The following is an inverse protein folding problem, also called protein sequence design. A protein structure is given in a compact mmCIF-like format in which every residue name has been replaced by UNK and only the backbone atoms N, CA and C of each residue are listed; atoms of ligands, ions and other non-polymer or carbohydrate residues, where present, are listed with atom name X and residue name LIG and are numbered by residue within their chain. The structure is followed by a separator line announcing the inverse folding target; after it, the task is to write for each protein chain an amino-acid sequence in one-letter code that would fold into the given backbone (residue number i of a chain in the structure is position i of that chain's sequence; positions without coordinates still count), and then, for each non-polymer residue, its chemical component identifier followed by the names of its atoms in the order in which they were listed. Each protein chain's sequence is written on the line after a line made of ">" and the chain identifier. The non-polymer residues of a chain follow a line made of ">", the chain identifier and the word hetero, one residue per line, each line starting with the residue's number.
data_IF_795402338685
#
_entry.id   IF_795402338685
#
_cell.length_a   1.000
_cell.length_b   1.000
_cell.length_c   1.000
_cell.angle_alpha   90.00
_cell.angle_beta   90.00
_cell.angle_gamma   90.00
#
_symmetry.space_group_name_H-M   'P 1'
#
loop_
_entity.id
_entity.type
_entity.pdbx_description
1 polymer ?
#
# COMPACT_ATOMS: atom_id res chain seq x y z
N UNK A 1 84.11 -35.22 -26.81
CA UNK A 1 82.98 -35.79 -27.64
C UNK A 1 82.12 -36.90 -25.95
N UNK A 2 81.62 -35.88 -25.59
CA UNK A 2 80.51 -36.43 -24.34
C UNK A 2 80.62 -35.12 -23.23
N UNK A 3 79.61 -34.45 -23.88
CA UNK A 3 78.56 -33.01 -23.07
C UNK A 3 77.48 -32.60 -23.60
N UNK A 4 76.74 -33.34 -23.71
CA UNK A 4 75.36 -32.96 -24.80
C UNK A 4 73.80 -33.91 -24.17
N UNK A 5 73.66 -34.42 -23.11
CA UNK A 5 72.32 -35.15 -22.93
C UNK A 5 72.00 -35.42 -21.57
N UNK A 6 71.79 -34.20 -20.66
CA UNK A 6 71.26 -34.17 -20.16
C UNK A 6 70.36 -32.92 -19.66
N UNK A 7 69.92 -31.98 -20.84
CA UNK A 7 69.13 -31.17 -20.43
C UNK A 7 67.90 -31.35 -21.02
N UNK A 8 66.66 -32.45 -21.23
CA UNK A 8 65.75 -32.68 -21.89
C UNK A 8 64.84 -33.29 -20.84
N UNK A 9 65.09 -33.78 -19.58
CA UNK A 9 64.30 -34.81 -18.46
C UNK A 9 63.89 -33.82 -17.79
N UNK A 10 63.88 -32.26 -17.11
CA UNK A 10 63.15 -31.43 -16.06
C UNK A 10 61.84 -30.88 -16.91
N UNK A 11 61.67 -30.68 -18.28
CA UNK A 11 60.52 -29.60 -18.81
C UNK A 11 59.08 -30.92 -18.92
N UNK A 12 58.83 -32.10 -18.74
CA UNK A 12 57.93 -32.80 -18.82
C UNK A 12 57.41 -32.67 -17.46
N UNK A 13 57.31 -32.33 -16.28
CA UNK A 13 56.93 -32.67 -14.85
C UNK A 13 56.42 -31.28 -14.25
N UNK A 14 56.22 -30.30 -15.33
CA UNK A 14 55.79 -29.00 -14.90
C UNK A 14 53.89 -29.03 -15.01
N UNK A 15 53.88 -29.69 -16.06
CA UNK A 15 52.05 -29.38 -16.99
C UNK A 15 51.21 -30.36 -16.08
N UNK A 16 51.76 -31.21 -15.53
CA UNK A 16 50.46 -31.93 -15.07
C UNK A 16 49.84 -31.49 -13.71
N UNK A 17 50.39 -30.47 -13.00
CA UNK A 17 49.85 -29.96 -12.06
C UNK A 17 48.90 -28.71 -11.92
N UNK A 18 48.86 -28.21 -13.26
CA UNK A 18 47.60 -27.12 -13.35
C UNK A 18 46.51 -27.46 -13.96
N UNK A 19 46.10 -28.93 -14.33
CA UNK A 19 44.92 -29.60 -14.45
C UNK A 19 43.81 -30.21 -13.64
N UNK A 20 44.41 -29.92 -12.03
CA UNK A 20 44.06 -30.47 -11.08
C UNK A 20 43.41 -29.34 -10.04
N UNK A 21 43.37 -28.26 -10.36
CA UNK A 21 42.61 -27.16 -9.54
C UNK A 21 41.63 -26.68 -9.96
N UNK A 22 41.04 -27.00 -11.19
CA UNK A 22 39.95 -26.11 -11.80
C UNK A 22 38.78 -27.25 -11.26
N UNK A 23 38.30 -28.52 -10.85
CA UNK A 23 37.51 -29.11 -10.45
C UNK A 23 36.97 -29.05 -9.05
N UNK A 24 37.53 -27.95 -8.04
CA UNK A 24 36.81 -28.02 -6.50
C UNK A 24 36.09 -27.31 -6.54
N UNK A 25 35.33 -26.60 -7.00
CA UNK A 25 34.42 -25.52 -7.07
C UNK A 25 32.60 -26.87 -7.29
N UNK A 26 32.87 -27.57 -6.53
CA UNK A 26 31.76 -28.34 -6.12
C UNK A 26 31.01 -27.17 -5.28
N UNK A 27 30.17 -26.49 -5.95
CA UNK A 27 29.09 -25.25 -5.75
C UNK A 27 28.15 -26.35 -4.90
N UNK A 28 27.78 -26.21 -3.85
CA UNK A 28 27.00 -27.24 -2.68
C UNK A 28 26.27 -26.42 -3.10
N UNK A 29 25.33 -26.79 -4.21
CA UNK A 29 23.79 -25.77 -4.13
C UNK A 29 22.82 -26.59 -3.65
N UNK A 30 22.41 -25.77 -2.68
CA UNK A 30 21.30 -25.62 -1.81
C UNK A 30 19.78 -25.66 -2.59
N UNK A 31 19.47 -26.52 -2.19
CA UNK A 31 17.53 -26.82 -2.52
C UNK A 31 16.88 -25.67 -1.78
N UNK A 32 16.16 -24.70 -2.45
CA UNK A 32 15.60 -23.83 -1.92
C UNK A 32 14.04 -23.98 -2.02
N UNK A 33 13.53 -24.05 -0.69
CA UNK A 33 12.03 -24.38 0.12
C UNK A 33 10.92 -23.96 -0.53
N UNK A 34 9.98 -24.16 -0.57
CA UNK A 34 8.62 -23.38 -1.41
C UNK A 34 8.43 -22.84 -0.14
N UNK A 35 8.41 -22.76 0.80
CA UNK A 35 8.39 -21.89 2.22
C UNK A 35 9.50 -20.41 2.03
N UNK A 36 10.18 -20.94 1.87
CA UNK A 36 11.59 -20.06 1.85
C UNK A 36 11.50 -18.68 0.51
N UNK A 37 11.02 -19.09 -0.80
CA UNK A 37 10.52 -18.41 -1.87
C UNK A 37 9.28 -18.21 -1.28
N UNK A 38 7.92 -18.80 -0.81
CA UNK A 38 7.04 -17.92 -0.39
C UNK A 38 7.42 -16.81 0.62
N UNK A 39 8.38 -16.95 1.81
CA UNK A 39 8.69 -15.75 2.38
C UNK A 39 9.48 -14.57 1.26
N UNK A 40 10.33 -15.06 0.56
CA UNK A 40 10.94 -14.07 -0.12
C UNK A 40 9.65 -13.59 -1.09
N UNK A 41 9.20 -13.82 -1.20
CA UNK A 41 7.68 -13.22 -2.47
C UNK A 41 6.80 -12.44 -1.55
N UNK A 42 6.81 -12.56 -0.28
CA UNK A 42 5.51 -12.19 0.56
C UNK A 42 6.61 -10.43 1.31
N UNK A 43 7.83 -11.05 1.42
CA UNK A 43 8.46 -9.60 1.82
C UNK A 43 8.95 -8.95 0.70
N UNK A 44 8.84 -9.21 -0.78
CA UNK A 44 9.25 -8.16 -1.54
C UNK A 44 8.19 -8.03 -2.21
N UNK A 45 6.56 -8.44 -1.91
CA UNK A 45 5.44 -7.73 -2.43
C UNK A 45 5.02 -6.56 -1.41
N UNK A 46 5.23 -6.71 -0.09
CA UNK A 46 4.85 -6.59 1.14
C UNK A 46 5.66 -4.84 1.09
N UNK A 47 7.16 -5.03 0.27
CA UNK A 47 7.70 -3.83 0.13
C UNK A 47 7.31 -2.84 -1.26
N UNK A 48 7.05 -3.90 -2.20
CA UNK A 48 6.41 -3.56 -3.15
C UNK A 48 5.31 -2.36 -3.63
N UNK A 49 4.23 -3.12 -2.49
CA UNK A 49 2.90 -2.34 -2.08
C UNK A 49 3.03 -1.33 -1.17
N UNK A 50 3.81 -1.64 -0.34
CA UNK A 50 4.04 -0.73 1.00
C UNK A 50 3.23 -0.46 1.77
N UNK A 51 3.25 -2.08 2.01
CA UNK A 51 2.02 -3.07 3.03
C UNK A 51 2.74 -2.71 4.61
N UNK A 52 2.10 -1.51 5.39
CA UNK A 52 2.67 -1.31 5.99
C UNK A 52 1.37 -2.35 7.51
N UNK A 53 0.36 -2.69 7.16
CA UNK A 53 -0.37 -3.79 7.81
C UNK A 53 -0.96 -4.56 7.52
N UNK A 54 -1.19 -5.77 8.50
CA UNK A 54 -2.18 -7.14 8.35
C UNK A 54 -1.32 -7.87 7.76
N UNK A 55 -1.83 -9.32 7.47
CA UNK A 55 -1.26 -10.46 6.90
C UNK A 55 -1.08 -10.54 5.55
N UNK A 56 0.44 -10.62 4.67
CA UNK A 56 0.14 -10.68 3.10
C UNK A 56 0.69 -12.44 3.43
N UNK A 57 0.01 -13.15 2.84
CA UNK A 57 0.12 -14.13 2.57
C UNK A 57 0.34 -14.71 0.57
N UNK A 58 1.01 -15.60 0.30
CA UNK A 58 1.20 -15.90 -1.31
C UNK A 58 0.80 -17.58 -1.12
N UNK A 59 0.14 -18.05 -2.29
CA UNK A 59 0.01 -19.19 -2.62
C UNK A 59 0.68 -19.62 -4.02
N UNK A 60 1.00 -20.47 -3.95
CA UNK A 60 1.49 -20.95 -5.38
C UNK A 60 0.41 -21.83 -6.21
N UNK A 61 -0.15 -21.38 -7.48
CA UNK A 61 -1.28 -22.20 -8.42
C UNK A 61 -0.91 -23.57 -8.90
N UNK A 62 0.11 -23.44 -8.85
CA UNK A 62 0.99 -24.59 -9.36
C UNK A 62 2.22 -25.46 -8.45
N UNK A 63 2.45 -26.58 -8.48
CA UNK A 63 4.04 -27.10 -7.82
C UNK A 63 5.10 -26.68 -8.35
N UNK A 64 6.13 -25.92 -7.36
CA UNK A 64 7.02 -25.39 -7.83
C UNK A 64 7.72 -26.41 -8.24
N UNK A 65 8.74 -25.76 -9.28
CA UNK A 65 9.84 -26.51 -9.93
C UNK A 65 10.83 -26.47 -8.98
N UNK A 66 12.14 -27.85 -8.99
CA UNK A 66 12.93 -28.02 -7.98
C UNK A 66 13.81 -26.86 -8.14
N UNK A 67 14.52 -26.10 -7.19
CA UNK A 67 15.28 -24.67 -7.31
C UNK A 67 16.24 -25.12 -6.79
N UNK A 68 17.83 -24.90 -7.35
CA UNK A 68 18.79 -25.48 -6.38
C UNK A 68 19.33 -23.89 -7.17
N UNK A 69 20.11 -23.30 -5.36
CA UNK A 69 20.75 -22.37 -5.52
C UNK A 69 21.96 -22.37 -5.35
N UNK A 70 23.45 -21.36 -5.63
CA UNK A 70 24.58 -21.47 -5.17
C UNK A 70 24.35 -21.07 -3.72
N UNK A 71 25.26 -21.59 -2.64
CA UNK A 71 25.62 -20.79 -1.65
C UNK A 71 25.50 -19.33 -1.67
N UNK A 72 25.13 -18.59 -0.43
CA UNK A 72 24.68 -17.13 -0.28
C UNK A 72 23.36 -16.52 0.12
N UNK A 73 22.94 -15.53 0.23
CA UNK A 73 21.57 -14.85 0.26
C UNK A 73 21.09 -14.19 -0.63
N UNK A 74 20.10 -15.16 -0.94
CA UNK A 74 18.73 -15.04 -1.80
C UNK A 74 18.19 -13.91 -1.74
N UNK A 75 17.76 -13.16 -3.00
CA UNK A 75 17.38 -11.94 -3.21
C UNK A 75 16.19 -12.16 -4.56
N UNK A 76 15.23 -11.26 -4.19
CA UNK A 76 14.12 -11.84 -5.34
C UNK A 76 14.12 -9.92 -6.19
N UNK A 77 14.17 -10.49 -7.45
CA UNK A 77 14.31 -9.36 -8.24
C UNK A 77 13.01 -9.51 -9.32
N UNK A 78 11.41 -8.37 -9.73
CA UNK A 78 10.82 -8.63 -10.52
C UNK A 78 11.34 -8.08 -11.79
N UNK A 79 10.38 -8.72 -12.46
CA UNK A 79 10.87 -8.07 -14.41
C UNK A 79 10.03 -7.76 -14.80
N UNK A 80 8.51 -7.94 -14.22
CA UNK A 80 7.14 -7.70 -14.42
C UNK A 80 7.01 -6.59 -13.14
N UNK A 81 6.64 -5.68 -14.35
CA UNK A 81 5.90 -4.70 -13.21
C UNK A 81 4.29 -4.74 -12.92
N UNK A 82 4.41 -5.22 -11.70
CA UNK A 82 3.26 -5.38 -10.75
C UNK A 82 2.76 -3.80 -10.25
N UNK A 83 1.98 -2.99 -10.24
CA UNK A 83 1.76 -1.72 -10.16
C UNK A 83 0.53 -1.56 -8.98
N UNK A 84 -0.43 -2.67 -8.94
CA UNK A 84 -1.17 -2.44 -7.93
C UNK A 84 -1.33 -4.06 -7.42
N UNK A 85 -2.10 -3.82 -6.14
CA UNK A 85 -2.27 -5.01 -5.25
C UNK A 85 -3.25 -6.19 -6.30
N UNK A 86 -3.24 -7.03 -6.15
CA UNK A 86 -4.35 -8.10 -6.88
C UNK A 86 -4.44 -9.59 -6.36
N UNK A 87 -5.20 -10.38 -6.26
CA UNK A 87 -5.79 -11.37 -5.67
C UNK A 87 -4.70 -12.37 -6.83
N UNK A 88 -4.69 -12.25 -8.12
CA UNK A 88 -4.34 -13.39 -8.60
C UNK A 88 -3.09 -12.56 -9.51
N UNK A 89 -2.16 -12.71 -9.53
CA UNK A 89 -0.42 -11.79 -10.08
C UNK A 89 -0.19 -13.48 -10.72
N UNK A 90 0.53 -12.89 -12.35
CA UNK A 90 1.48 -14.10 -13.17
C UNK A 90 2.62 -13.58 -13.29
N UNK A 91 3.31 -13.17 -12.33
CA UNK A 91 5.06 -12.53 -12.14
C UNK A 91 5.94 -13.14 -13.31
N UNK A 92 6.48 -12.36 -13.37
CA UNK A 92 8.29 -13.04 -13.87
C UNK A 92 9.26 -12.33 -12.43
N UNK A 93 10.17 -13.22 -12.10
CA UNK A 93 11.24 -13.04 -11.19
C UNK A 93 12.29 -13.62 -11.16
N UNK A 94 13.21 -12.88 -11.09
CA UNK A 94 14.72 -13.72 -10.77
C UNK A 94 15.26 -13.59 -9.53
N UNK A 95 15.52 -14.89 -8.77
CA UNK A 95 16.15 -15.48 -7.76
C UNK A 95 17.73 -15.12 -7.77
N UNK A 96 18.09 -14.06 -7.25
CA UNK A 96 19.50 -13.48 -6.98
C UNK A 96 20.22 -14.13 -5.65
N UNK A 97 21.59 -14.64 -5.97
CA UNK A 97 22.38 -14.71 -5.04
C UNK A 97 23.72 -14.06 -5.21
N UNK A 98 24.13 -13.09 -4.46
CA UNK A 98 25.33 -11.89 -4.07
C UNK A 98 25.33 -11.39 -5.53
N UNK A 99 24.12 -10.90 -5.90
CA UNK A 99 23.79 -10.00 -7.20
C UNK A 99 23.72 -10.96 -8.04
N UNK A 100 24.11 -12.03 -8.64
CA UNK A 100 23.76 -12.87 -10.07
C UNK A 100 22.45 -13.33 -9.94
N UNK A 101 22.13 -13.88 -11.28
CA UNK A 101 20.86 -14.34 -11.61
C UNK A 101 21.43 -15.83 -11.21
N UNK A 102 21.26 -16.58 -10.13
CA UNK A 102 20.52 -17.68 -9.70
C UNK A 102 19.17 -18.68 -10.61
N UNK A 103 18.33 -18.24 -11.14
CA UNK A 103 17.46 -18.79 -11.00
C UNK A 103 15.94 -17.53 -11.76
N UNK A 104 15.49 -17.68 -13.12
CA UNK A 104 14.19 -16.96 -13.66
C UNK A 104 12.86 -17.94 -13.46
N UNK A 105 12.40 -16.99 -12.83
CA UNK A 105 10.61 -17.81 -12.86
C UNK A 105 9.78 -17.10 -13.01
N UNK A 106 8.27 -17.85 -13.68
CA UNK A 106 7.24 -16.96 -14.48
C UNK A 106 6.00 -18.11 -13.70
N UNK A 107 5.83 -17.85 -12.61
CA UNK A 107 4.59 -18.89 -11.98
C UNK A 107 3.73 -17.81 -11.19
N UNK A 108 2.56 -18.67 -11.74
CA UNK A 108 0.95 -17.97 -11.14
C UNK A 108 0.64 -18.08 -9.78
N UNK A 109 0.76 -16.88 -9.03
CA UNK A 109 0.61 -16.82 -7.40
C UNK A 109 -0.86 -16.44 -7.26
N UNK A 110 -1.27 -16.63 -5.99
CA UNK A 110 -2.76 -16.07 -5.49
C UNK A 110 -2.07 -15.70 -4.41
N UNK A 111 -2.54 -14.29 -3.92
CA UNK A 111 -2.04 -13.44 -2.90
C UNK A 111 -3.39 -13.12 -1.80
N UNK A 112 -3.04 -13.48 -0.91
CA UNK A 112 -4.46 -12.64 -0.08
C UNK A 112 -3.91 -11.60 0.97
N UNK A 113 -4.31 -10.62 1.00
CA UNK A 113 -4.16 -9.19 2.08
C UNK A 113 -4.93 -9.45 3.27
N UNK A 114 -4.66 -10.07 4.50
CA UNK A 114 -5.58 -10.28 5.68
C UNK A 114 -5.22 -9.21 6.54
N UNK A 115 -6.15 -8.09 6.41
CA UNK A 115 -6.46 -6.98 7.51
C UNK A 115 -7.79 -6.67 8.05
N UNK A 116 -7.33 -6.09 9.56
CA UNK A 116 -8.81 -5.29 10.01
C UNK A 116 -9.59 -4.53 9.13
N UNK A 117 -10.38 -4.56 8.74
CA UNK A 117 -11.43 -3.70 8.11
C UNK A 117 -12.79 -3.24 9.12
N UNK A 118 -13.24 -1.92 8.77
CA UNK A 118 -15.02 -1.65 9.20
C UNK A 118 -15.91 -2.53 8.83
N UNK A 119 -16.75 -3.07 9.10
CA UNK A 119 -17.94 -3.43 8.69
C UNK A 119 -18.79 -3.03 9.78
N UNK A 120 -20.09 -3.17 9.28
CA UNK A 120 -21.69 -2.80 9.55
C UNK A 120 -22.44 -3.49 10.57
N UNK A 121 -22.81 -3.59 11.72
CA UNK A 121 -23.47 -4.39 12.28
C UNK A 121 -25.09 -4.62 12.19
N UNK A 122 -25.18 -3.27 11.93
CA UNK A 122 -26.57 -3.19 11.35
C UNK A 122 -26.53 -2.33 9.92
N UNK A 123 -27.68 -2.53 9.38
CA UNK A 123 -27.94 -1.31 8.09
C UNK A 123 -27.97 0.16 8.11
N UNK A 124 -26.92 0.71 7.40
CA UNK A 124 -27.08 2.29 7.47
C UNK A 124 -27.77 2.66 5.92
N UNK A 125 -28.33 3.69 6.20
CA UNK A 125 -28.93 4.45 5.54
C UNK A 125 -27.88 5.38 4.78
N UNK A 126 -28.05 5.91 3.40
CA UNK A 126 -27.65 7.04 2.95
C UNK A 126 -27.49 8.34 3.62
N UNK A 127 -26.82 8.74 3.30
CA UNK A 127 -26.48 10.25 4.35
C UNK A 127 -26.19 9.98 5.76
N UNK A 128 -26.67 9.06 6.17
CA UNK A 128 -26.14 8.79 7.71
C UNK A 128 -24.90 9.40 8.01
N UNK A 129 -24.36 9.72 9.53
CA UNK A 129 -23.21 9.78 9.56
C UNK A 129 -23.17 8.82 10.98
N UNK A 130 -21.55 8.29 10.13
CA UNK A 130 -21.24 6.78 10.86
C UNK A 130 -21.64 7.04 12.35
N UNK A 131 -21.51 6.22 13.23
CA UNK A 131 -21.39 6.13 14.51
C UNK A 131 -20.83 4.81 14.85
N UNK A 132 -19.78 4.51 15.99
CA UNK A 132 -19.01 3.91 16.58
C UNK A 132 -19.62 2.66 16.90
N UNK A 133 -21.24 2.61 17.48
CA UNK A 133 -21.94 1.67 18.11
C UNK A 133 -22.12 0.64 16.90
N UNK A 134 -22.73 1.21 15.61
CA UNK A 134 -22.87 0.57 14.45
C UNK A 134 -21.98 -0.15 13.33
N UNK A 135 -20.90 -0.14 14.08
CA UNK A 135 -19.56 -0.71 13.26
C UNK A 135 -18.25 -1.56 14.66
N UNK A 136 -17.91 -2.40 13.44
CA UNK A 136 -16.95 -3.58 13.96
C UNK A 136 -15.76 -3.95 13.18
N UNK A 137 -14.66 -4.17 14.15
CA UNK A 137 -13.61 -4.68 13.10
C UNK A 137 -14.06 -5.76 13.09
N UNK A 138 -13.31 -6.80 11.77
CA UNK A 138 -13.60 -8.04 11.12
C UNK A 138 -11.94 -8.79 10.15
N UNK A 139 -11.23 -9.16 10.20
CA UNK A 139 -10.74 -9.68 9.97
C UNK A 139 -10.55 -10.48 8.44
N UNK A 140 -10.54 -9.85 7.12
CA UNK A 140 -11.28 -10.18 6.07
C UNK A 140 -9.74 -9.78 5.23
N UNK A 141 -10.07 -10.60 3.71
CA UNK A 141 -8.70 -10.70 1.96
C UNK A 141 -9.56 -9.14 2.08
N UNK A 142 -8.57 -8.16 2.19
CA UNK A 142 -9.13 -6.97 1.49
C UNK A 142 -8.55 -7.15 -0.05
N UNK A 143 -8.12 -7.95 -0.76
CA UNK A 143 -8.36 -8.43 -2.24
C UNK A 143 -9.04 -9.07 -3.16
N UNK A 144 -10.02 -9.39 -1.94
CA UNK A 144 -11.14 -10.12 -2.29
C UNK A 144 -12.19 -9.51 -2.34
N UNK A 145 -12.36 -7.78 -2.06
CA UNK A 145 -13.14 -7.47 -1.92
C UNK A 145 -12.80 -6.43 -3.53
N UNK A 146 -14.53 -5.53 -3.60
CA UNK A 146 -15.22 -4.89 -4.82
C UNK A 146 -14.53 -3.63 -4.89
N UNK A 147 -13.28 -3.19 -4.16
CA UNK A 147 -13.14 -1.99 -4.36
C UNK A 147 -11.71 -1.85 -2.82
N UNK A 148 -11.37 -0.60 -2.54
CA UNK A 148 -10.93 -0.56 -1.47
C UNK A 148 -11.33 0.13 -0.15
N UNK A 149 -11.42 -1.16 0.75
CA UNK A 149 -12.06 -0.81 2.49
C UNK A 149 -11.33 0.47 2.85
N UNK A 150 -11.76 0.56 3.27
CA UNK A 150 -11.71 2.36 4.32
C UNK A 150 -10.91 1.92 5.20
N UNK A 151 -9.85 2.94 5.93
CA UNK A 151 -8.64 2.91 6.84
C UNK A 151 -8.86 3.79 7.85
N UNK A 152 -9.60 4.90 7.87
CA UNK A 152 -9.77 5.91 8.75
C UNK A 152 -10.41 5.39 9.82
N UNK A 153 -10.34 6.32 10.46
CA UNK A 153 -11.18 6.47 11.65
C UNK A 153 -12.65 7.22 11.86
N UNK A 154 -13.44 5.74 12.04
CA UNK A 154 -14.78 6.16 11.70
C UNK A 154 -15.69 6.87 12.80
N UNK A 155 -15.21 7.02 13.62
CA UNK A 155 -15.64 7.82 14.56
C UNK A 155 -15.40 9.78 14.59
N UNK A 156 -14.60 9.74 13.62
CA UNK A 156 -14.19 11.18 13.28
C UNK A 156 -15.27 11.77 13.15
N UNK A 157 -16.04 12.78 13.16
CA UNK A 157 -17.92 12.78 12.99
C UNK A 157 -17.83 14.04 11.82
N UNK A 158 -16.75 13.93 11.08
CA UNK A 158 -17.12 14.14 9.83
C UNK A 158 -16.71 13.36 8.82
N UNK A 159 -17.12 12.43 8.84
CA UNK A 159 -17.96 11.02 7.81
C UNK A 159 -19.14 10.76 7.25
N UNK A 160 -19.56 10.86 6.73
CA UNK A 160 -21.24 10.30 5.98
C UNK A 160 -21.41 9.41 5.31
N UNK A 161 -22.03 8.15 5.18
CA UNK A 161 -22.31 7.13 4.39
C UNK A 161 -22.82 8.45 2.76
N UNK A 162 -22.24 8.06 1.56
CA UNK A 162 -23.02 8.30 0.46
C UNK A 162 -23.85 7.24 -0.68
N UNK A 163 -23.90 6.30 0.03
CA UNK A 163 -24.86 4.85 -0.63
C UNK A 163 -25.35 4.64 1.19
N UNK A 164 -26.35 3.64 0.67
CA UNK A 164 -27.13 2.34 2.08
C UNK A 164 -25.56 1.43 1.76
N UNK A 165 -25.44 0.78 3.08
CA UNK A 165 -24.50 0.05 3.47
C UNK A 165 -25.35 -1.25 3.88
N UNK A 166 -25.45 -2.36 3.59
CA UNK A 166 -26.30 -3.55 4.39
C UNK A 166 -25.67 -3.82 5.61
N UNK A 167 -26.50 -4.63 6.75
CA UNK A 167 -25.79 -5.20 7.56
C UNK A 167 -24.46 -5.89 7.26
N UNK A 168 -23.64 -6.60 7.98
CA UNK A 168 -22.41 -7.23 7.51
C UNK A 168 -21.09 -6.81 6.73
N UNK A 169 -22.24 -5.28 6.28
CA UNK A 169 -20.97 -4.84 4.80
C UNK A 169 -19.72 -4.12 5.20
N UNK A 170 -19.12 -4.39 4.30
CA UNK A 170 -17.48 -3.61 4.90
C UNK A 170 -17.32 -2.06 4.35
N UNK A 171 -16.79 -1.54 5.17
CA UNK A 171 -17.27 -0.05 4.96
C UNK A 171 -16.05 0.06 3.78
N UNK A 172 -16.44 0.86 3.13
CA UNK A 172 -15.75 1.22 1.53
C UNK A 172 -15.70 2.76 1.35
N UNK A 173 -14.11 3.04 0.53
CA UNK A 173 -13.74 4.34 0.76
C UNK A 173 -14.92 4.78 -0.43
N UNK A 174 -15.35 4.80 -1.11
CA UNK A 174 -16.41 4.83 -2.35
C UNK A 174 -17.97 5.37 -1.70
N UNK A 175 -17.70 4.27 -0.84
CA UNK A 175 -19.44 4.73 0.05
C UNK A 175 -19.55 5.66 1.74
N UNK A 176 -18.30 6.68 1.07
CA UNK A 176 -18.53 7.74 2.62
C UNK A 176 -18.19 8.83 2.01
N UNK A 177 -17.93 9.88 2.28
CA UNK A 177 -17.43 11.02 2.01
C UNK A 177 -17.62 11.95 2.63
N UNK A 178 -17.16 13.23 3.04
CA UNK A 178 -17.28 13.66 4.33
C UNK A 178 -18.33 14.95 4.57
N UNK A 179 -18.59 15.02 5.61
CA UNK A 179 -19.94 15.85 6.28
C UNK A 179 -19.78 17.23 5.95
N UNK A 180 -20.09 18.23 5.78
CA UNK A 180 -20.09 19.53 5.75
C UNK A 180 -20.70 19.90 6.76
N UNK A 181 -19.92 20.75 7.57
CA UNK A 181 -19.79 21.30 8.64
C UNK A 181 -21.05 22.07 8.63
N UNK A 182 -21.25 23.08 7.75
CA UNK A 182 -22.26 24.03 7.21
C UNK A 182 -22.51 23.52 5.71
N UNK A 183 -23.41 23.54 5.60
CA UNK A 183 -24.32 23.34 4.25
C UNK A 183 -24.95 24.46 3.21
N UNK A 184 -24.56 24.69 1.69
CA UNK A 184 -25.20 25.39 0.99
C UNK A 184 -26.89 26.24 1.44
N UNK A 185 -26.71 27.60 1.82
CA UNK A 185 -28.09 27.89 1.77
C UNK A 185 -28.44 28.53 3.25
N UNK A 186 -27.28 27.75 4.44
CA UNK A 186 -27.11 27.88 5.94
C UNK A 186 -26.90 29.08 5.99
N UNK A 187 -27.80 29.94 7.39
CA UNK A 187 -27.42 31.27 7.46
C UNK A 187 -26.17 30.89 9.27
N UNK A 188 -25.47 31.18 8.74
CA UNK A 188 -23.83 31.20 9.36
C UNK A 188 -23.49 32.84 10.20
N UNK A 189 -22.79 32.50 11.01
CA UNK A 189 -21.85 33.97 11.95
C UNK A 189 -20.33 33.98 11.53
N UNK A 190 -20.45 35.18 10.59
CA UNK A 190 -19.10 34.90 9.96
C UNK A 190 -18.22 35.86 10.80
N UNK A 191 -16.88 35.83 10.88
CA UNK A 191 -16.11 36.81 12.17
C UNK A 191 -14.95 37.59 10.98
N UNK A 192 -14.80 38.52 11.23
CA UNK A 192 -13.64 39.49 10.48
C UNK A 192 -12.69 39.69 11.53
N UNK A 193 -11.84 39.67 11.39
CA UNK A 193 -10.27 39.50 12.62
C UNK A 193 -9.30 40.42 11.82
N UNK A 194 -9.04 41.38 12.56
CA UNK A 194 -8.09 42.82 11.91
C UNK A 194 -7.43 43.09 12.89
N UNK A 195 -6.06 42.52 13.22
CA UNK A 195 -4.95 42.88 14.73
C UNK A 195 -6.24 42.67 16.03
N UNK A 196 -6.43 44.02 16.33
CA UNK A 196 -7.08 44.00 17.74
C UNK A 196 -8.86 44.07 17.26
N UNK A 197 -9.39 44.21 15.98
CA UNK A 197 -10.80 44.99 15.58
C UNK A 197 -11.31 43.13 15.12
N UNK A 198 -12.24 42.44 15.81
CA UNK A 198 -13.22 41.81 15.56
C UNK A 198 -14.70 42.20 15.35
N UNK A 199 -15.47 41.92 14.31
CA UNK A 199 -16.12 42.04 13.99
C UNK A 199 -17.17 40.77 13.48
N UNK A 200 -18.53 40.38 13.99
CA UNK A 200 -19.28 39.39 13.66
C UNK A 200 -20.50 40.11 13.08
N UNK A 201 -20.99 39.56 11.81
CA UNK A 201 -22.14 39.33 11.03
C UNK A 201 -22.62 38.02 10.46
N UNK A 202 -24.08 38.35 10.00
CA UNK A 202 -24.27 37.20 9.59
C UNK A 202 -23.97 36.89 7.95
N UNK A 203 -24.05 35.65 7.77
CA UNK A 203 -23.70 35.47 6.11
C UNK A 203 -24.58 34.49 5.66
N UNK A 204 -24.76 34.26 4.17
CA UNK A 204 -25.26 33.04 3.65
C UNK A 204 -24.22 32.12 3.21
N UNK A 205 -23.79 31.15 3.21
CA UNK A 205 -23.48 29.98 2.88
C UNK A 205 -23.75 29.77 1.57
N UNK A 206 -22.42 30.33 0.36
CA UNK A 206 -22.97 30.05 -1.19
C UNK A 206 -22.21 28.29 -1.41
N UNK A 207 -22.06 27.94 -0.49
CA UNK A 207 -21.14 26.50 -0.61
C UNK A 207 -21.23 25.55 0.35
N UNK A 208 -20.88 24.57 0.33
CA UNK A 208 -20.91 23.27 1.78
C UNK A 208 -19.13 23.64 2.18
N UNK A 209 -19.50 24.16 3.37
CA UNK A 209 -17.66 24.38 4.11
C UNK A 209 -18.10 23.27 4.84
N UNK A 210 -16.76 22.58 5.22
CA UNK A 210 -15.68 21.70 5.88
C UNK A 210 -14.90 22.10 6.59
N UNK A 211 -15.17 21.43 7.78
CA UNK A 211 -14.19 21.94 9.17
C UNK A 211 -12.66 21.90 8.63
N UNK A 212 -12.30 22.86 8.80
CA UNK A 212 -10.72 23.39 8.83
C UNK A 212 -10.65 23.69 7.25
N UNK A 213 -11.69 23.68 6.01
CA UNK A 213 -11.99 24.52 4.87
C UNK A 213 -11.54 25.59 4.86
N UNK A 214 -12.07 25.91 3.22
CA UNK A 214 -12.01 27.25 2.79
C UNK A 214 -13.61 27.66 2.24
N UNK A 215 -14.78 28.39 2.33
CA UNK A 215 -15.73 28.25 1.95
C UNK A 215 -15.97 29.65 1.05
N UNK A 216 -17.28 29.77 0.39
CA UNK A 216 -17.67 31.46 -0.02
C UNK A 216 -18.97 31.29 0.70
N UNK A 217 -18.85 32.72 1.20
CA UNK A 217 -20.29 33.39 1.67
C UNK A 217 -20.15 34.46 1.60
N UNK A 218 -21.74 34.72 1.07
CA UNK A 218 -22.08 36.33 0.98
C UNK A 218 -22.77 36.94 1.80
N UNK A 219 -22.25 38.15 2.50
CA UNK A 219 -22.32 39.09 3.61
C UNK A 219 -24.33 39.20 3.52
N UNK A 220 -25.17 39.16 4.64
CA UNK A 220 -26.30 39.60 4.61
C UNK A 220 -26.66 41.11 4.66
N UNK A 221 -25.81 41.89 4.72
CA UNK A 221 -26.11 43.51 5.30
C UNK A 221 -25.81 44.08 3.86
N UNK A 222 -24.30 43.22 2.97
CA UNK A 222 -24.05 43.55 1.46
C UNK A 222 -24.17 42.85 0.80
N UNK A 223 -24.32 42.60 0.12
CA UNK A 223 -24.05 41.59 -1.74
C UNK A 223 -22.34 41.64 -1.96
N UNK A 224 -22.01 41.19 -1.04
CA UNK A 224 -20.40 40.87 -1.09
C UNK A 224 -20.03 39.54 -0.94
N UNK A 225 -19.62 39.12 -1.41
CA UNK A 225 -18.93 37.42 -1.64
C UNK A 225 -17.36 37.63 -0.59
N UNK A 226 -17.35 36.65 0.00
CA UNK A 226 -16.44 37.02 0.85
C UNK A 226 -15.59 35.08 1.11
N UNK A 227 -15.12 34.86 0.71
CA UNK A 227 -14.06 34.14 1.61
C UNK A 227 -13.48 33.66 3.56
N UNK A 228 -14.22 32.53 4.11
CA UNK A 228 -13.81 32.53 5.10
C UNK A 228 -13.41 30.73 5.41
N UNK A 229 -12.81 30.52 6.64
CA UNK A 229 -12.03 29.48 7.16
C UNK A 229 -13.55 29.23 7.93
N UNK A 230 -13.79 28.06 7.94
CA UNK A 230 -14.75 27.18 9.30
C UNK A 230 -13.72 26.53 10.14
N UNK A 231 -14.81 26.97 11.24
CA UNK A 231 -14.21 26.88 12.20
C UNK A 231 -15.02 25.39 13.06
N UNK A 232 -16.33 25.87 12.94
CA UNK A 232 -17.40 24.79 13.20
C UNK A 232 -18.64 25.40 12.21
N UNK A 233 -19.98 24.33 13.01
CA UNK A 233 -21.01 24.39 12.06
C UNK A 233 -21.63 25.72 12.25
N UNK A 234 -21.20 26.65 12.70
CA UNK A 234 -21.75 27.87 12.85
C UNK A 234 -21.10 29.51 12.49
N UNK A 235 -19.56 29.03 12.52
CA UNK A 235 -18.62 30.38 12.88
C UNK A 235 -17.45 29.61 11.74
N UNK A 236 -17.40 31.23 10.67
CA UNK A 236 -17.12 31.02 9.51
C UNK A 236 -15.72 32.44 10.02
N UNK A 237 -14.26 31.82 10.14
CA UNK A 237 -13.61 33.21 9.94
C UNK A 237 -13.19 33.73 8.34
N UNK A 238 -13.49 35.07 8.63
CA UNK A 238 -13.28 35.61 7.02
C UNK A 238 -11.72 35.96 6.87
N UNK A 239 -11.11 35.36 5.59
CA UNK A 239 -9.61 35.25 5.33
C UNK A 239 -9.70 36.68 4.09
N UNK A 240 -8.43 37.45 4.53
CA UNK A 240 -8.51 38.21 3.29
C UNK A 240 -7.51 37.69 2.04
#
# INVERSE_FOLDING_TARGET
>A
MQRTLLLISCLLSAVSLALAADNAAISTQHPMSGEELTGLLENSLRNLWKIQDGTLTVEFERNLPPISLPPGEPSLRWTTQIQQPNRRIYPQFEIRVDGQVAASLAIPIRVKWIREVWVTDSPILSQAVLSADSLQKQSLDVLSLPGSAWSGDPIADDWMTSSPIPAGGVLMERSLRRRPAIRRGDTISARLEDGALSVEFQAIALEDGFKGGTMKLRSALKPVELKGKVINETIVVVVR
#
